data_IF_771360766743
#
_entry.id   IF_771360766743
#
_cell.length_a   1.000
_cell.length_b   1.000
_cell.length_c   1.000
_cell.angle_alpha   90.00
_cell.angle_beta   90.00
_cell.angle_gamma   90.00
#
_symmetry.space_group_name_H-M   'P 1'
#
loop_
_entity.id
_entity.type
_entity.pdbx_description
1 polymer ?
#
# COMPACT_ATOMS: atom_id res chain seq x y z
N UNK A 1 -22.74 -26.66 4.06
CA UNK A 1 -22.18 -26.75 2.18
C UNK A 1 -21.04 -26.90 1.83
N UNK A 2 -20.37 -27.49 1.18
CA UNK A 2 -18.88 -27.68 1.04
C UNK A 2 -18.52 -26.67 -0.08
N UNK A 3 -16.91 -25.51 0.13
CA UNK A 3 -17.29 -24.30 -1.28
C UNK A 3 -16.94 -25.01 -2.46
N UNK A 4 -16.48 -26.23 -2.18
CA UNK A 4 -16.51 -27.44 -3.90
C UNK A 4 -17.85 -27.55 -4.32
N UNK A 5 -18.80 -26.67 -3.94
CA UNK A 5 -19.84 -27.34 -4.68
C UNK A 5 -20.39 -26.02 -5.13
N UNK A 6 -20.10 -24.52 -5.40
CA UNK A 6 -20.72 -23.76 -6.23
C UNK A 6 -19.76 -23.48 -7.67
N UNK A 7 -20.94 -23.74 -8.64
CA UNK A 7 -20.06 -23.51 -10.16
C UNK A 7 -19.54 -22.64 -10.46
N UNK A 8 -18.69 -22.20 -10.98
CA UNK A 8 -17.71 -21.08 -11.91
C UNK A 8 -16.20 -21.09 -12.57
N UNK A 9 -16.50 -21.38 -13.78
CA UNK A 9 -15.48 -21.89 -14.63
C UNK A 9 -14.25 -20.83 -14.38
N UNK A 10 -13.05 -20.90 -13.32
CA UNK A 10 -12.14 -19.66 -12.84
C UNK A 10 -11.16 -20.34 -13.45
N UNK A 11 -10.01 -19.99 -13.94
CA UNK A 11 -8.59 -20.11 -13.84
C UNK A 11 -8.04 -20.51 -12.80
N UNK A 12 -8.20 -21.24 -12.02
CA UNK A 12 -7.66 -21.64 -10.54
C UNK A 12 -5.94 -21.27 -10.29
N UNK A 13 -5.28 -20.60 -9.35
CA UNK A 13 -4.03 -20.32 -9.19
C UNK A 13 -4.01 -21.97 -8.21
N UNK A 14 -2.84 -22.22 -8.89
CA UNK A 14 -2.22 -23.62 -8.47
C UNK A 14 -1.41 -23.07 -6.89
N UNK A 15 -2.07 -23.84 -5.82
CA UNK A 15 -1.45 -23.04 -4.42
C UNK A 15 -0.79 -24.60 -4.01
N UNK A 16 0.17 -25.05 -4.08
CA UNK A 16 0.50 -26.21 -3.85
C UNK A 16 0.57 -26.44 -2.22
N UNK A 17 0.42 -27.36 -1.31
CA UNK A 17 0.51 -27.12 -0.36
C UNK A 17 1.99 -27.67 0.25
N UNK A 18 2.19 -26.93 1.67
CA UNK A 18 3.56 -27.21 2.25
C UNK A 18 4.02 -28.60 2.11
N UNK A 19 4.80 -28.73 2.12
CA UNK A 19 5.94 -30.08 2.41
C UNK A 19 7.02 -29.96 2.96
N UNK A 20 7.14 -31.04 3.96
CA UNK A 20 8.70 -31.77 4.55
C UNK A 20 9.16 -32.81 4.44
N UNK A 21 10.30 -32.78 4.12
CA UNK A 21 10.87 -34.11 3.10
C UNK A 21 9.97 -34.85 2.19
N UNK A 22 9.24 -34.19 1.44
CA UNK A 22 9.08 -34.50 0.25
C UNK A 22 7.24 -34.96 0.58
N UNK A 23 7.02 -34.45 2.24
CA UNK A 23 5.99 -35.21 2.45
C UNK A 23 5.15 -34.33 2.60
N UNK A 24 3.65 -34.14 1.69
CA UNK A 24 2.89 -32.99 1.74
C UNK A 24 1.86 -33.07 3.42
N UNK A 25 1.95 -32.10 3.89
CA UNK A 25 1.07 -31.50 5.13
C UNK A 25 -0.05 -31.03 4.60
N UNK A 26 -1.15 -31.00 5.53
CA UNK A 26 -3.13 -30.18 5.66
C UNK A 26 -3.25 -29.86 6.41
N UNK A 27 -2.49 -28.21 6.72
CA UNK A 27 -2.99 -27.57 7.57
C UNK A 27 -4.51 -27.05 7.34
N UNK A 28 -5.59 -27.37 8.06
CA UNK A 28 -6.55 -26.57 8.19
C UNK A 28 -6.61 -25.00 7.19
N UNK A 29 -6.10 -24.55 8.32
CA UNK A 29 -6.22 -22.86 8.20
C UNK A 29 -5.18 -22.51 6.81
N UNK A 30 -4.12 -23.36 6.38
CA UNK A 30 -3.70 -23.72 4.77
C UNK A 30 -4.96 -23.75 3.98
N UNK A 31 -5.67 -24.38 3.55
CA UNK A 31 -6.49 -25.31 2.59
C UNK A 31 -7.57 -24.33 3.25
N UNK A 32 -7.96 -23.91 3.99
CA UNK A 32 -8.95 -22.67 3.86
C UNK A 32 -8.64 -20.97 3.30
N UNK A 33 -6.98 -20.88 3.35
CA UNK A 33 -6.60 -19.68 3.30
C UNK A 33 -6.43 -19.45 1.12
N UNK A 34 -6.24 -20.57 0.91
CA UNK A 34 -5.76 -21.25 -0.14
C UNK A 34 -7.40 -21.22 -1.21
N UNK A 35 -8.17 -21.94 -0.62
CA UNK A 35 -9.66 -21.94 -0.99
C UNK A 35 -10.12 -20.48 -1.24
N UNK A 36 -9.67 -19.24 -0.01
CA UNK A 36 -10.52 -18.06 -0.27
C UNK A 36 -9.32 -17.17 -1.63
N UNK A 37 -8.06 -17.94 -1.41
CA UNK A 37 -7.40 -17.12 -3.04
C UNK A 37 -8.30 -17.56 -3.93
N UNK A 38 -8.32 -18.37 -4.42
CA UNK A 38 -9.25 -19.36 -5.91
C UNK A 38 -10.64 -18.64 -5.46
N UNK A 39 -11.25 -18.15 -4.40
CA UNK A 39 -12.88 -18.25 -4.85
C UNK A 39 -13.39 -16.44 -4.66
N UNK A 40 -12.44 -15.77 -4.51
CA UNK A 40 -12.49 -14.44 -4.66
C UNK A 40 -12.57 -14.07 -5.83
N UNK A 41 -13.54 -12.97 -5.87
CA UNK A 41 -14.26 -12.08 -6.95
C UNK A 41 -13.86 -10.81 -6.94
N UNK A 42 -13.30 -10.05 -7.66
CA UNK A 42 -12.33 -9.43 -8.05
C UNK A 42 -10.75 -9.10 -8.05
N UNK A 43 -9.79 -9.80 -8.13
CA UNK A 43 -8.49 -10.10 -7.97
C UNK A 43 -8.38 -9.51 -8.69
N UNK A 44 -8.17 -9.42 -10.04
CA UNK A 44 -7.64 -8.36 -11.45
C UNK A 44 -7.79 -7.06 -10.75
N UNK A 45 -6.51 -6.70 -11.08
CA UNK A 45 -6.63 -5.07 -10.75
C UNK A 45 -6.24 -4.28 -11.84
N UNK A 46 -6.31 -3.27 -12.52
CA UNK A 46 -5.74 -2.84 -13.56
C UNK A 46 -5.51 -1.10 -13.18
N UNK A 47 -4.29 -0.54 -13.42
CA UNK A 47 -3.76 0.61 -12.55
C UNK A 47 -3.55 1.48 -14.25
N UNK A 48 -4.18 2.48 -14.18
CA UNK A 48 -4.17 3.16 -15.37
C UNK A 48 -3.31 5.12 -14.88
N UNK A 49 -2.45 5.02 -15.81
CA UNK A 49 -1.54 6.50 -15.55
C UNK A 49 -1.68 7.03 -16.28
N UNK A 50 -2.56 8.35 -16.88
CA UNK A 50 -2.68 8.68 -18.23
C UNK A 50 -2.88 7.69 -19.74
N UNK A 51 -1.62 7.34 -20.37
CA UNK A 51 -1.78 6.76 -21.26
C UNK A 51 -1.39 5.22 -20.99
N UNK A 52 -0.63 5.04 -19.75
CA UNK A 52 0.08 3.79 -19.28
C UNK A 52 -0.84 3.13 -18.63
N UNK A 53 -0.61 1.75 -18.74
CA UNK A 53 -1.58 0.82 -18.14
C UNK A 53 -0.86 -0.37 -17.62
N UNK A 54 -0.91 -0.70 -16.68
CA UNK A 54 -0.41 -2.03 -15.35
C UNK A 54 -1.79 -2.71 -15.24
N UNK A 55 -1.55 -4.00 -15.61
CA UNK A 55 -2.58 -5.61 -15.06
C UNK A 55 -1.84 -6.43 -14.13
N UNK A 56 -2.40 -6.26 -13.34
CA UNK A 56 -1.91 -7.69 -12.29
C UNK A 56 -3.08 -8.37 -11.36
N UNK A 57 -3.13 -9.59 -11.07
CA UNK A 57 -3.86 -10.30 -10.58
C UNK A 57 -3.06 -10.72 -9.46
N UNK A 58 -4.33 -10.35 -8.07
CA UNK A 58 -3.55 -10.39 -6.91
C UNK A 58 -3.47 -11.86 -6.03
N UNK A 59 -3.69 -12.67 -6.57
CA UNK A 59 -3.70 -14.01 -6.25
C UNK A 59 -2.66 -14.85 -6.46
N UNK A 60 -1.66 -14.83 -7.19
CA UNK A 60 -0.43 -14.82 -7.23
C UNK A 60 0.92 -14.27 -5.99
N UNK A 61 0.35 -12.85 -5.47
CA UNK A 61 0.76 -12.36 -4.34
C UNK A 61 0.10 -12.76 -3.24
N UNK A 62 -1.05 -13.14 -3.25
CA UNK A 62 -1.62 -13.81 -2.20
C UNK A 62 -1.12 -14.76 -1.69
N UNK A 63 -0.72 -15.81 -3.04
CA UNK A 63 -0.52 -17.38 -2.84
C UNK A 63 1.26 -17.14 -2.52
N UNK A 64 2.36 -16.07 -2.67
CA UNK A 64 3.48 -15.57 -1.99
C UNK A 64 3.42 -15.70 -0.53
N UNK A 65 2.48 -14.95 0.12
CA UNK A 65 1.91 -14.35 0.87
C UNK A 65 1.84 -15.48 1.90
N UNK A 66 0.97 -16.32 1.53
CA UNK A 66 0.63 -16.96 2.34
C UNK A 66 1.98 -18.62 2.46
N UNK A 67 2.94 -18.73 1.37
CA UNK A 67 3.95 -19.63 1.43
C UNK A 67 4.78 -19.29 2.04
N UNK A 68 5.06 -17.72 2.24
CA UNK A 68 5.85 -17.07 3.29
C UNK A 68 5.63 -17.40 4.79
N UNK A 69 4.26 -17.31 5.30
CA UNK A 69 4.11 -17.70 6.48
C UNK A 69 3.94 -18.60 6.90
N UNK A 70 3.71 -19.92 6.14
CA UNK A 70 3.91 -20.97 6.06
C UNK A 70 5.43 -21.75 6.52
N UNK A 71 5.94 -21.49 5.70
CA UNK A 71 7.79 -21.46 5.85
C UNK A 71 8.00 -21.10 6.97
N UNK A 72 7.69 -19.78 7.07
CA UNK A 72 7.95 -19.19 8.65
C UNK A 72 7.96 -19.91 9.69
N UNK A 73 6.93 -20.55 9.60
CA UNK A 73 5.66 -21.57 10.72
C UNK A 73 5.89 -23.28 10.66
N UNK A 74 6.94 -23.70 10.11
CA UNK A 74 7.25 -24.54 9.63
C UNK A 74 8.70 -25.37 11.28
N UNK A 75 8.35 -25.72 12.41
CA UNK A 75 8.90 -26.34 13.21
C UNK A 75 10.70 -26.48 12.33
N UNK A 76 11.40 -26.29 13.08
CA UNK A 76 13.00 -26.50 12.73
C UNK A 76 13.23 -28.01 13.90
N UNK A 77 13.82 -28.76 12.45
CA UNK A 77 13.96 -29.89 12.13
C UNK A 77 15.70 -30.18 12.44
N UNK A 78 16.02 -30.83 13.51
CA UNK A 78 17.31 -31.34 13.83
C UNK A 78 18.30 -31.77 12.21
N UNK A 79 19.00 -31.64 11.87
CA UNK A 79 20.37 -32.10 10.59
C UNK A 79 19.79 -34.18 10.87
N UNK A 80 19.70 -34.59 9.78
CA UNK A 80 19.89 -35.62 9.28
C UNK A 80 18.78 -36.78 10.43
N UNK A 81 17.26 -35.86 10.94
CA UNK A 81 16.07 -37.02 11.59
C UNK A 81 15.57 -37.06 10.06
N UNK A 82 14.48 -37.80 10.42
CA UNK A 82 13.49 -38.41 9.22
C UNK A 82 12.38 -37.62 9.42
N UNK A 83 11.61 -37.19 9.03
CA UNK A 83 9.77 -36.69 9.40
C UNK A 83 8.81 -38.01 9.48
N UNK A 84 8.62 -38.52 10.87
CA UNK A 84 7.98 -39.44 11.73
C UNK A 84 6.27 -38.72 11.48
N UNK A 85 5.45 -39.34 11.58
CA UNK A 85 4.16 -38.78 11.37
C UNK A 85 3.87 -37.62 12.88
N UNK A 86 4.69 -37.83 13.88
CA UNK A 86 4.31 -36.88 15.01
C UNK A 86 4.89 -35.32 14.69
N UNK A 87 6.33 -35.46 14.00
CA UNK A 87 6.53 -34.38 13.71
C UNK A 87 5.97 -33.56 12.47
N UNK A 88 5.17 -34.71 11.82
CA UNK A 88 4.07 -34.11 10.65
C UNK A 88 2.62 -33.57 11.40
N UNK A 89 2.40 -34.08 12.06
CA UNK A 89 1.27 -33.82 12.77
C UNK A 89 1.37 -31.91 13.47
N UNK A 90 2.75 -32.27 14.41
CA UNK A 90 3.29 -31.04 14.99
C UNK A 90 3.19 -29.88 13.93
N UNK A 91 4.29 -30.26 12.68
CA UNK A 91 4.00 -28.90 11.85
C UNK A 91 2.45 -28.66 11.08
N UNK A 92 1.56 -29.65 10.82
CA UNK A 92 0.19 -29.16 10.86
C UNK A 92 -0.31 -28.02 11.54
N UNK A 93 0.00 -28.43 12.99
CA UNK A 93 -0.35 -27.77 14.22
C UNK A 93 0.20 -26.13 14.33
N UNK A 94 1.79 -26.59 14.28
CA UNK A 94 2.76 -25.30 14.04
C UNK A 94 2.12 -24.75 12.47
N UNK A 95 2.08 -24.73 11.48
CA UNK A 95 1.27 -23.79 10.23
C UNK A 95 0.17 -23.36 10.67
N UNK A 96 -1.18 -24.13 11.32
CA UNK A 96 -1.97 -23.51 11.86
C UNK A 96 -1.74 -22.22 12.59
N UNK A 97 -1.29 -22.88 13.69
CA UNK A 97 -0.98 -21.66 14.82
C UNK A 97 -0.54 -20.30 14.24
N UNK A 98 0.59 -20.19 13.37
CA UNK A 98 1.18 -19.37 12.47
C UNK A 98 0.25 -18.43 12.00
N UNK A 99 -0.55 -18.91 11.11
CA UNK A 99 -1.46 -18.61 10.28
C UNK A 99 -2.75 -17.63 10.62
N UNK A 100 -3.02 -18.07 11.79
CA UNK A 100 -4.00 -17.70 12.76
C UNK A 100 -3.27 -16.43 13.51
N UNK A 101 -1.55 -16.51 14.51
CA UNK A 101 -1.07 -15.65 14.77
C UNK A 101 -0.99 -14.53 13.80
N UNK A 102 -0.18 -14.42 12.86
CA UNK A 102 -0.20 -13.53 11.75
C UNK A 102 -1.70 -13.16 11.16
N UNK A 103 -2.75 -13.94 11.03
CA UNK A 103 -3.92 -12.75 10.88
C UNK A 103 -4.30 -12.58 11.65
N UNK A 104 -3.87 -12.40 13.04
CA UNK A 104 -4.61 -11.05 13.82
C UNK A 104 -3.92 -10.29 13.90
N UNK A 105 -2.63 -10.22 14.18
CA UNK A 105 -1.67 -9.46 14.09
C UNK A 105 -1.75 -8.62 12.70
N UNK A 106 -2.01 -9.24 11.26
CA UNK A 106 -2.11 -7.99 10.58
C UNK A 106 -3.33 -7.42 10.35
N UNK A 107 -4.63 -8.48 11.14
CA UNK A 107 -5.84 -7.24 10.82
C UNK A 107 -5.50 -5.97 11.81
N UNK A 108 -4.68 -6.03 12.68
CA UNK A 108 -4.01 -4.57 13.42
C UNK A 108 -3.56 -4.05 12.79
N UNK A 109 -2.14 -4.31 12.62
CA UNK A 109 -1.21 -3.69 11.56
C UNK A 109 -1.57 -2.81 10.09
N UNK A 110 -2.26 -3.31 8.96
CA UNK A 110 -2.56 -3.07 8.40
C UNK A 110 -3.64 -1.75 8.49
N UNK A 111 -4.33 -2.22 9.06
CA UNK A 111 -5.91 -1.11 9.11
C UNK A 111 -5.26 0.31 9.94
N UNK A 112 -4.29 0.41 10.68
CA UNK A 112 -4.03 1.24 11.40
C UNK A 112 -3.10 1.64 10.47
N UNK A 113 -1.93 0.71 9.94
CA UNK A 113 -1.36 1.62 8.65
C UNK A 113 -1.73 2.52 7.54
N UNK A 114 -2.96 1.81 6.71
CA UNK A 114 -4.25 2.54 6.40
C UNK A 114 -4.46 3.81 6.65
N UNK A 115 -4.87 3.83 7.97
CA UNK A 115 -5.71 5.17 8.71
C UNK A 115 -4.46 6.46 8.47
N UNK A 116 -3.10 5.84 9.30
CA UNK A 116 -2.01 7.07 9.63
C UNK A 116 -1.57 6.96 7.95
N UNK A 117 -1.87 6.39 7.41
CA UNK A 117 -1.02 6.96 5.74
C UNK A 117 -2.23 7.72 5.16
N UNK A 118 -3.15 7.13 5.60
CA UNK A 118 -4.47 8.33 4.73
C UNK A 118 -4.39 9.53 5.37
N UNK A 119 -4.26 9.59 6.34
CA UNK A 119 -4.13 10.93 7.13
C UNK A 119 -2.47 11.69 6.53
N UNK A 120 -1.95 10.69 6.96
CA UNK A 120 -0.91 11.73 6.02
C UNK A 120 -0.30 12.28 4.61
N UNK A 121 -1.42 11.30 3.63
CA UNK A 121 -1.63 11.12 2.67
C UNK A 121 -2.67 12.68 2.30
N UNK A 122 -3.21 12.99 2.67
CA UNK A 122 -4.24 13.88 2.45
C UNK A 122 -3.76 15.13 3.50
N UNK A 123 -2.77 15.05 4.17
CA UNK A 123 -1.75 16.52 4.94
C UNK A 123 -0.86 16.91 3.67
N UNK A 124 -0.29 16.03 2.94
CA UNK A 124 0.72 16.11 2.08
C UNK A 124 -0.55 16.42 1.09
N UNK A 125 -1.36 16.03 0.34
CA UNK A 125 -2.03 16.27 -0.88
C UNK A 125 -2.66 17.70 -1.11
N UNK A 126 -2.92 18.28 0.44
CA UNK A 126 -3.98 19.31 0.70
C UNK A 126 -2.71 20.13 1.10
N UNK A 127 -1.66 20.35 1.58
CA UNK A 127 -0.60 21.50 1.64
C UNK A 127 -0.97 21.81 3.50
N UNK A 128 -1.62 20.58 4.37
CA UNK A 128 -2.06 21.65 5.32
C UNK A 128 -1.47 20.03 6.41
N UNK A 129 -1.52 20.58 7.69
CA UNK A 129 -0.90 19.67 8.46
C UNK A 129 -1.59 19.64 9.85
N UNK A 130 -1.71 18.43 10.97
CA UNK A 130 -1.89 17.85 11.80
C UNK A 130 -0.93 17.75 12.91
N UNK A 131 -1.56 18.58 14.37
CA UNK A 131 -0.50 18.47 15.30
C UNK A 131 -0.82 16.48 16.03
N UNK A 132 0.38 16.04 16.38
CA UNK A 132 0.72 15.31 16.58
C UNK A 132 -0.67 14.46 17.41
N UNK A 133 -1.18 14.82 18.68
CA UNK A 133 -2.25 15.24 19.84
C UNK A 133 -3.48 14.88 18.97
N UNK A 134 -3.47 15.68 18.08
CA UNK A 134 -4.72 16.02 16.88
C UNK A 134 -4.71 14.65 16.03
N UNK A 135 -3.89 14.36 15.59
CA UNK A 135 -3.53 12.70 14.83
C UNK A 135 -3.76 11.47 15.42
N UNK A 136 -3.44 11.62 17.03
CA UNK A 136 -4.02 10.53 17.84
C UNK A 136 -5.43 11.06 17.99
N UNK A 137 -6.15 12.17 18.56
CA UNK A 137 -7.79 11.97 18.51
C UNK A 137 -8.48 11.28 17.32
N UNK A 138 -7.97 11.74 16.36
CA UNK A 138 -8.49 11.47 15.04
C UNK A 138 -8.46 10.02 14.79
N UNK A 139 -7.23 8.95 14.95
CA UNK A 139 -7.05 7.86 14.73
C UNK A 139 -7.99 7.25 15.91
N UNK A 140 -8.04 7.17 16.98
CA UNK A 140 -9.22 6.92 17.93
C UNK A 140 -10.50 6.72 17.50
N UNK A 141 -10.54 8.15 17.42
CA UNK A 141 -12.12 8.68 16.04
C UNK A 141 -12.67 7.67 15.05
N UNK A 142 -11.52 7.80 14.14
CA UNK A 142 -11.56 6.33 12.90
C UNK A 142 -12.18 5.18 13.79
N UNK A 143 -11.03 4.66 14.50
CA UNK A 143 -10.83 3.45 14.75
C UNK A 143 -12.46 2.79 15.95
N UNK A 144 -13.09 3.94 16.58
CA UNK A 144 -14.20 3.58 17.45
C UNK A 144 -15.52 3.60 16.36
N UNK A 145 -15.52 4.99 15.22
CA UNK A 145 -16.70 4.69 14.34
C UNK A 145 -16.79 3.59 13.46
N UNK A 146 -15.45 3.16 12.64
CA UNK A 146 -15.25 1.96 12.11
C UNK A 146 -14.84 0.51 12.06
N UNK A 147 -13.97 0.52 13.55
CA UNK A 147 -13.20 -0.48 13.75
C UNK A 147 -13.55 -0.73 15.39
N UNK A 148 -14.90 -0.89 16.11
CA UNK A 148 -15.23 -0.84 17.34
C UNK A 148 -14.78 -1.92 18.43
N UNK A 149 -14.20 -3.40 17.31
CA UNK A 149 -14.31 -4.51 17.51
C UNK A 149 -12.15 -5.01 17.89
N UNK A 150 -12.33 -4.32 16.65
CA UNK A 150 -10.54 -4.21 16.46
C UNK A 150 -9.46 -3.48 17.64
N UNK A 151 -8.51 -4.11 17.80
CA UNK A 151 -7.37 -3.89 18.37
C UNK A 151 -6.29 -2.70 17.44
N UNK A 152 -6.80 -1.65 17.41
CA UNK A 152 -6.31 -1.05 16.62
C UNK A 152 -4.83 0.36 17.34
N UNK A 153 -3.46 0.34 16.94
CA UNK A 153 -2.14 0.80 17.38
C UNK A 153 -2.02 2.32 16.56
N UNK A 154 -2.00 3.17 17.10
CA UNK A 154 -1.67 4.37 16.39
C UNK A 154 0.06 4.62 16.27
N UNK A 155 0.78 3.92 16.50
CA UNK A 155 1.91 3.69 16.29
C UNK A 155 2.52 2.52 15.25
N UNK A 156 1.72 1.99 14.43
CA UNK A 156 1.95 1.50 13.01
C UNK A 156 1.83 1.60 12.14
N UNK A 157 3.11 1.75 11.58
CA UNK A 157 3.11 2.25 10.08
C UNK A 157 3.21 1.08 9.12
N UNK A 158 3.89 -0.49 9.49
CA UNK A 158 4.25 -1.33 8.22
C UNK A 158 3.20 -2.53 8.64
N UNK A 159 2.90 -3.00 7.48
CA UNK A 159 2.15 -4.43 7.31
C UNK A 159 2.98 -5.41 6.35
N UNK A 160 2.83 -6.76 6.94
CA UNK A 160 3.55 -7.52 6.62
C UNK A 160 3.26 -8.06 5.11
N UNK A 161 2.21 -7.78 4.79
CA UNK A 161 1.22 -7.51 2.95
C UNK A 161 2.16 -6.62 2.34
N UNK A 162 2.10 -5.35 3.06
CA UNK A 162 2.95 -4.29 1.87
C UNK A 162 4.70 -4.59 2.04
N UNK A 163 5.30 -5.07 3.18
CA UNK A 163 6.77 -5.43 2.58
C UNK A 163 7.09 -6.78 1.57
N UNK A 164 6.06 -7.50 2.06
CA UNK A 164 5.91 -8.40 0.86
C UNK A 164 6.11 -8.25 -0.52
N UNK A 165 5.50 -7.28 -0.89
CA UNK A 165 5.25 -6.98 -2.02
C UNK A 165 6.37 -6.31 -2.54
N UNK A 166 6.70 -5.11 -1.68
CA UNK A 166 7.40 -4.43 -1.95
C UNK A 166 9.35 -5.36 -1.95
N UNK A 167 9.15 -6.48 -1.60
CA UNK A 167 10.19 -7.27 -1.88
C UNK A 167 10.06 -8.04 -3.07
N UNK A 168 8.86 -7.79 -3.96
CA UNK A 168 8.82 -8.53 -5.28
C UNK A 168 9.09 -8.06 -6.84
N UNK A 169 10.15 -8.07 -7.26
CA UNK A 169 10.82 -7.28 -8.04
C UNK A 169 10.35 -7.48 -9.24
N UNK A 170 9.69 -8.29 -9.75
CA UNK A 170 8.62 -8.72 -11.00
C UNK A 170 7.47 -7.79 -10.95
N UNK A 171 6.82 -7.21 -9.59
CA UNK A 171 6.28 -6.28 -9.33
C UNK A 171 6.24 -4.86 -9.62
N UNK A 172 7.69 -4.62 -9.06
CA UNK A 172 8.10 -3.67 -9.01
C UNK A 172 9.10 -3.40 -10.55
N UNK A 173 9.32 -4.13 -11.14
CA UNK A 173 9.44 -4.16 -12.53
C UNK A 173 8.28 -4.24 -13.55
N UNK A 174 7.68 -4.64 -13.47
CA UNK A 174 6.15 -4.19 -13.74
C UNK A 174 5.63 -2.53 -13.43
N UNK A 175 5.90 -1.68 -12.29
CA UNK A 175 5.33 -0.92 -11.60
C UNK A 175 5.67 -0.13 -12.94
N UNK A 176 7.42 -0.36 -12.81
CA UNK A 176 8.03 1.06 -13.78
C UNK A 176 7.72 0.95 -15.32
N UNK A 177 6.87 0.12 -15.73
CA UNK A 177 6.12 -0.02 -17.08
C UNK A 177 5.20 1.21 -17.31
N UNK A 178 4.88 1.85 -16.36
CA UNK A 178 4.38 2.75 -16.38
C UNK A 178 4.84 4.42 -16.53
N UNK A 179 6.20 4.06 -16.29
CA UNK A 179 6.79 5.39 -16.99
C UNK A 179 6.55 6.78 -16.06
N UNK A 180 6.35 6.56 -14.81
CA UNK A 180 5.97 7.29 -14.02
C UNK A 180 6.78 8.73 -14.08
N UNK A 181 8.26 8.52 -14.49
CA UNK A 181 9.75 9.33 -14.74
C UNK A 181 9.02 10.43 -16.10
N UNK A 182 8.43 9.93 -16.95
CA UNK A 182 7.90 10.68 -18.18
C UNK A 182 6.69 11.32 -18.17
N UNK A 183 5.87 10.47 -17.09
CA UNK A 183 4.53 11.03 -16.77
C UNK A 183 4.54 12.55 -15.99
N UNK A 184 5.65 11.93 -14.79
CA UNK A 184 5.70 13.39 -14.02
C UNK A 184 6.98 13.79 -14.66
N UNK A 185 7.09 14.40 -15.47
CA UNK A 185 8.45 15.31 -16.04
C UNK A 185 8.72 16.13 -15.08
N UNK A 186 10.77 15.93 -15.27
CA UNK A 186 11.40 17.15 -14.71
C UNK A 186 11.25 18.36 -15.17
N UNK A 187 10.38 19.73 -14.40
CA UNK A 187 10.43 20.69 -14.92
C UNK A 187 11.56 21.77 -14.72
N UNK A 188 12.56 20.96 -13.84
CA UNK A 188 13.66 22.24 -13.01
C UNK A 188 13.81 23.55 -13.76
N UNK A 189 14.57 23.27 -14.93
CA UNK A 189 14.58 24.30 -15.27
C UNK A 189 14.02 25.33 -16.24
N UNK A 190 12.55 24.88 -16.54
CA UNK A 190 11.37 26.30 -16.61
C UNK A 190 11.04 26.74 -15.58
N UNK A 191 10.95 26.01 -14.43
CA UNK A 191 10.61 26.50 -13.14
C UNK A 191 11.51 27.38 -12.62
N UNK A 192 12.92 26.86 -12.42
CA UNK A 192 14.17 27.80 -12.28
C UNK A 192 14.30 29.12 -13.27
N UNK A 193 14.07 29.17 -14.22
CA UNK A 193 14.13 30.16 -15.23
C UNK A 193 13.08 30.96 -14.87
N UNK A 194 11.36 30.77 -14.38
CA UNK A 194 10.88 31.43 -13.96
C UNK A 194 11.22 32.54 -12.46
N UNK A 195 11.45 31.45 -11.88
CA UNK A 195 11.99 32.06 -9.99
C UNK A 195 12.87 33.07 -10.62
N UNK A 196 13.85 33.23 -11.68
CA UNK A 196 14.72 34.29 -11.79
C UNK A 196 14.04 35.31 -12.11
N UNK A 197 13.78 34.82 -13.49
CA UNK A 197 12.74 36.11 -13.64
C UNK A 197 12.03 36.58 -12.68
N UNK A 198 11.57 36.08 -11.61
CA UNK A 198 10.18 36.85 -11.05
C UNK A 198 11.56 37.88 -10.18
N UNK A 199 12.72 37.20 -9.74
CA UNK A 199 13.77 37.80 -8.87
C UNK A 199 14.30 39.06 -9.43
N UNK A 200 14.25 38.80 -10.69
CA UNK A 200 14.83 40.14 -11.82
C UNK A 200 13.86 41.38 -11.84
N UNK A 201 13.04 41.39 -11.08
CA UNK A 201 12.28 42.87 -11.33
C UNK A 201 12.94 44.09 -10.52
N UNK A 202 14.20 44.23 -10.82
CA UNK A 202 15.09 45.30 -10.48
C UNK A 202 15.13 46.27 -11.59
N UNK A 203 14.60 46.99 -11.67
CA UNK A 203 15.06 48.54 -12.30
C UNK A 203 16.48 48.57 -13.21
N UNK A 204 16.64 48.97 -14.30
CA UNK A 204 18.46 49.09 -14.71
C UNK A 204 19.50 49.62 -13.95
N UNK A 205 18.55 50.92 -12.98
CA UNK A 205 19.49 51.95 -12.58
C UNK A 205 19.94 51.53 -11.36
N UNK A 206 19.60 49.95 -10.39
CA UNK A 206 20.36 50.17 -9.11
C UNK A 206 21.69 49.05 -9.21
N UNK A 207 22.36 49.06 -8.88
CA UNK A 207 23.63 47.93 -8.61
C UNK A 207 23.34 47.23 -7.07
N UNK A 208 22.95 46.24 -7.79
CA UNK A 208 22.00 45.16 -6.83
C UNK A 208 23.82 44.41 -5.51
N UNK A 209 23.84 44.83 -4.38
CA UNK A 209 25.12 44.48 -3.55
C UNK A 209 25.23 42.69 -3.44
N UNK A 210 26.76 43.26 -3.71
CA UNK A 210 26.82 41.48 -3.35
C UNK A 210 26.19 40.64 -2.25
N UNK A 211 25.97 41.16 -1.30
CA UNK A 211 25.19 40.23 -0.38
C UNK A 211 23.83 40.04 -0.82
N UNK A 212 23.24 40.71 -1.40
CA UNK A 212 21.91 40.94 -2.11
C UNK A 212 21.94 39.33 -3.36
N UNK A 213 23.13 39.47 -3.91
CA UNK A 213 23.63 38.46 -4.78
C UNK A 213 23.67 36.85 -4.60
N UNK A 214 24.42 36.99 -3.11
CA UNK A 214 24.57 35.64 -2.30
C UNK A 214 23.38 35.31 -1.70
N UNK A 215 22.39 35.90 -1.15
CA UNK A 215 21.21 35.65 -0.86
C UNK A 215 19.93 35.03 -2.08
N UNK A 216 20.12 36.00 -3.15
CA UNK A 216 19.43 35.43 -4.28
C UNK A 216 19.55 34.01 -4.79
N UNK A 217 21.13 33.88 -4.82
CA UNK A 217 21.77 32.29 -5.28
C UNK A 217 21.07 31.49 -4.02
N UNK A 218 21.36 31.61 -2.97
CA UNK A 218 21.20 30.85 -1.55
C UNK A 218 19.38 30.43 -1.52
N UNK A 219 18.53 31.45 -1.74
CA UNK A 219 17.10 31.08 -2.17
C UNK A 219 16.93 30.54 -2.90
N UNK A 220 17.55 30.66 -4.61
CA UNK A 220 17.57 29.88 -5.53
C UNK A 220 17.73 28.12 -5.77
N UNK A 221 19.32 28.40 -4.67
CA UNK A 221 19.56 26.91 -4.16
C UNK A 221 18.24 26.28 -3.57
N UNK A 222 17.78 26.57 -2.22
CA UNK A 222 17.09 26.09 -1.74
C UNK A 222 15.83 26.19 -2.19
N UNK A 223 15.54 26.97 -3.17
CA UNK A 223 13.84 26.88 -3.84
C UNK A 223 14.08 25.31 -5.08
N UNK A 224 14.73 25.15 -5.68
CA UNK A 224 15.49 24.13 -6.51
C UNK A 224 15.44 22.72 -5.43
N UNK A 225 15.91 23.14 -4.42
CA UNK A 225 16.11 21.80 -3.76
C UNK A 225 14.95 20.92 -2.95
N UNK A 226 14.11 22.02 -2.57
CA UNK A 226 12.68 21.88 -2.08
C UNK A 226 11.64 21.57 -3.62
N UNK A 227 12.06 22.03 -4.71
CA UNK A 227 10.85 21.56 -5.98
C UNK A 227 11.28 19.85 -6.26
N UNK A 228 12.81 19.73 -6.06
CA UNK A 228 13.49 18.06 -6.21
C UNK A 228 13.04 17.06 -5.62
N UNK A 229 12.50 17.80 -3.95
CA UNK A 229 12.26 16.71 -3.06
C UNK A 229 10.61 17.03 -3.41
N UNK A 230 10.19 17.55 -3.63
CA UNK A 230 8.68 17.57 -4.06
C UNK A 230 8.22 16.75 -4.95
N UNK A 231 8.87 16.98 -6.10
CA UNK A 231 8.95 15.90 -7.49
C UNK A 231 9.28 14.56 -7.58
N UNK A 232 10.21 14.07 -6.48
CA UNK A 232 10.75 12.91 -6.14
C UNK A 232 9.22 12.14 -5.09
N UNK A 233 9.24 13.10 -3.88
CA UNK A 233 7.99 12.82 -3.43
C UNK A 233 6.56 12.47 -3.68
N UNK A 234 6.33 13.31 -5.14
CA UNK A 234 5.46 12.95 -5.76
C UNK A 234 4.89 11.65 -6.93
N UNK A 235 6.31 11.51 -7.29
CA UNK A 235 6.76 10.03 -8.18
C UNK A 235 6.75 9.05 -6.79
N UNK A 236 6.97 9.00 -5.61
CA UNK A 236 7.11 7.55 -4.70
C UNK A 236 5.84 7.80 -4.20
N UNK A 237 4.79 8.70 -4.44
CA UNK A 237 3.39 8.49 -4.07
C UNK A 237 2.42 7.66 -4.98
N UNK A 238 2.86 8.44 -5.94
CA UNK A 238 2.61 7.05 -6.92
C UNK A 238 2.46 5.71 -6.95
N UNK A 239 3.84 5.42 -6.80
CA UNK A 239 4.70 4.16 -6.72
C UNK A 239 3.88 3.26 -4.90
N UNK A 240 3.92 4.06 -3.94
CA UNK A 240 3.45 3.51 -3.25
C UNK A 240 1.81 3.37 -3.36
N UNK A 241 0.90 3.76 -3.85
CA UNK A 241 -0.19 3.43 -4.15
C UNK A 241 -0.89 2.15 -4.76
N UNK A 242 0.12 2.31 -5.79
CA UNK A 242 -0.14 1.03 -6.23
C UNK A 242 0.23 0.24 -5.53
N UNK A 243 1.01 -0.08 -4.69
CA UNK A 243 1.51 -1.26 -3.56
C UNK A 243 0.04 -1.47 -2.67
N UNK A 244 0.07 -0.15 -2.15
CA UNK A 244 -1.06 -0.04 -1.78
C UNK A 244 -2.78 -0.41 -1.58
N UNK A 245 -3.01 -0.13 -2.72
CA UNK A 245 -3.99 -1.08 -3.50
C UNK A 245 -3.99 -2.43 -3.39
N UNK A 246 -2.78 -3.05 -3.70
CA UNK A 246 -2.59 -4.35 -4.33
C UNK A 246 -3.44 -4.71 -2.44
N UNK A 247 -2.30 -4.15 -1.73
CA UNK A 247 -2.77 -5.06 -0.22
C UNK A 247 -3.51 -5.07 0.48
N UNK A 248 -4.58 -4.08 -0.15
CA UNK A 248 -6.01 -3.83 0.69
C UNK A 248 -6.68 -4.32 -0.05
N UNK A 249 -6.33 -5.11 -1.44
CA UNK A 249 -7.07 -6.24 -1.99
C UNK A 249 -7.32 -7.51 -1.43
N UNK A 250 -5.74 -7.89 -0.93
CA UNK A 250 -5.03 -8.99 -0.17
C UNK A 250 -5.01 -8.65 0.74
N UNK A 251 -5.84 -8.01 1.22
CA UNK A 251 -6.25 -7.87 3.02
C UNK A 251 -7.78 -8.28 3.05
N UNK A 252 -8.82 -7.81 1.75
CA UNK A 252 -10.48 -8.29 1.52
C UNK A 252 -10.03 -9.59 1.54
N UNK A 253 -8.91 -10.13 0.76
CA UNK A 253 -8.54 -11.43 0.45
C UNK A 253 -8.45 -12.79 1.72
N UNK A 254 -7.32 -12.25 2.69
CA UNK A 254 -7.11 -13.14 4.10
C UNK A 254 -7.92 -12.82 4.76
N UNK A 255 -8.28 -11.46 5.12
CA UNK A 255 -8.70 -10.75 6.92
C UNK A 255 -10.14 -10.43 6.62
N UNK A 256 -10.84 -10.28 5.74
CA UNK A 256 -12.45 -10.29 5.52
C UNK A 256 -13.03 -11.62 6.30
N UNK A 257 -13.68 -11.39 7.14
CA UNK A 257 -14.72 -12.59 8.23
C UNK A 257 -15.62 -12.68 7.14
N UNK A 258 -16.38 -12.03 7.04
CA UNK A 258 -17.72 -12.05 6.07
C UNK A 258 -17.65 -12.59 4.50
N UNK A 259 -18.38 -13.81 4.76
CA UNK A 259 -17.86 -14.84 3.51
C UNK A 259 -19.00 -15.70 3.16
N UNK A 260 -19.82 -15.04 2.70
CA UNK A 260 -21.18 -15.17 1.90
C UNK A 260 -22.09 -13.82 1.12
N UNK A 261 -21.35 -14.57 -0.64
CA UNK A 261 -22.43 -13.54 -1.05
C UNK A 261 -22.41 -12.29 -1.66
N UNK A 262 -21.80 -11.85 -2.49
CA UNK A 262 -20.90 -10.72 -3.36
C UNK A 262 -20.40 -10.49 -2.27
N UNK A 263 -19.51 -8.84 -2.21
CA UNK A 263 -18.28 -8.47 -0.88
C UNK A 263 -19.11 -8.00 0.07
N UNK A 264 -20.25 -8.84 0.47
CA UNK A 264 -20.58 -8.75 1.90
C UNK A 264 -19.30 -8.51 2.85
N UNK A 265 -19.24 -7.83 3.72
CA UNK A 265 -17.88 -7.30 4.71
C UNK A 265 -16.74 -6.95 3.98
N UNK A 266 -16.74 -7.13 2.98
CA UNK A 266 -15.29 -6.25 2.45
C UNK A 266 -15.16 -4.96 3.04
N UNK A 267 -14.06 -4.37 2.84
CA UNK A 267 -13.57 -2.87 3.55
C UNK A 267 -13.79 -2.08 2.41
N UNK A 268 -14.28 -1.51 2.32
CA UNK A 268 -14.73 -0.46 1.28
C UNK A 268 -13.42 0.79 1.52
N UNK A 269 -12.68 0.47 1.08
CA UNK A 269 -11.09 1.43 1.62
C UNK A 269 -11.17 2.70 0.63
N UNK A 270 -11.53 2.69 -0.79
CA UNK A 270 -12.02 4.00 -0.87
C UNK A 270 -12.40 4.56 -0.13
N UNK A 271 -14.21 4.76 -0.25
CA UNK A 271 -15.26 5.14 0.93
C UNK A 271 -14.24 5.78 1.85
N UNK A 272 -14.03 4.61 2.73
CA UNK A 272 -13.21 4.57 3.97
C UNK A 272 -11.87 6.17 3.89
N UNK A 273 -11.52 5.90 3.10
CA UNK A 273 -10.44 7.05 2.43
C UNK A 273 -11.04 8.58 2.34
N UNK A 274 -11.98 8.72 1.66
CA UNK A 274 -13.11 9.74 1.48
C UNK A 274 -13.10 10.57 2.63
N UNK A 275 -14.01 9.40 3.94
CA UNK A 275 -14.14 10.14 4.85
C UNK A 275 -13.33 9.97 5.90
N UNK A 276 -12.29 9.56 6.08
CA UNK A 276 -10.96 9.81 6.75
C UNK A 276 -10.07 11.23 6.42
N UNK A 277 -10.35 11.51 5.08
CA UNK A 277 -9.79 12.70 4.32
C UNK A 277 -10.68 13.72 4.79
N UNK A 278 -11.93 13.70 4.27
CA UNK A 278 -12.73 14.90 5.02
C UNK A 278 -12.55 15.05 6.75
N UNK A 279 -12.62 14.25 7.74
CA UNK A 279 -12.35 14.20 8.75
C UNK A 279 -11.24 14.96 9.29
N UNK A 280 -10.05 14.96 8.45
CA UNK A 280 -8.52 15.83 8.60
C UNK A 280 -8.64 17.11 8.15
N UNK A 281 -9.27 16.55 7.07
CA UNK A 281 -9.21 19.00 6.10
C UNK A 281 -10.20 19.39 7.36
N UNK A 282 -11.39 18.94 8.04
CA UNK A 282 -12.03 19.57 8.93
C UNK A 282 -11.05 20.01 9.94
N UNK A 283 -10.20 19.51 10.50
CA UNK A 283 -8.93 19.63 11.38
C UNK A 283 -7.67 20.27 11.27
N UNK A 284 -7.22 20.38 10.45
CA UNK A 284 -5.94 20.20 9.70
C UNK A 284 -5.53 21.96 9.64
N UNK A 285 -4.30 22.65 9.85
CA UNK A 285 -4.31 23.85 9.47
C UNK A 285 -3.02 24.25 8.12
N UNK A 286 -3.33 24.87 7.75
CA UNK A 286 -2.55 25.34 6.50
C UNK A 286 -1.24 25.28 6.97
N UNK A 287 -0.16 25.10 5.90
CA UNK A 287 1.41 24.93 5.92
C UNK A 287 1.40 26.50 5.50
N UNK A 288 2.15 27.33 6.22
CA UNK A 288 2.57 28.72 6.28
C UNK A 288 3.86 28.97 5.37
N UNK A 289 4.52 28.14 5.36
CA UNK A 289 6.13 28.50 5.43
C UNK A 289 7.17 28.07 3.97
N UNK A 290 5.95 26.83 3.39
CA UNK A 290 6.63 26.41 2.14
C UNK A 290 6.42 26.32 0.62
N UNK A 291 7.09 26.66 -0.09
CA UNK A 291 6.86 26.67 -1.49
C UNK A 291 6.23 25.63 -1.79
N UNK A 292 5.08 26.10 -2.59
CA UNK A 292 3.83 24.91 -2.74
C UNK A 292 4.38 24.53 -4.62
N UNK A 293 4.70 23.24 -4.44
CA UNK A 293 4.76 23.01 -5.84
C UNK A 293 4.09 22.61 -6.76
N UNK A 294 2.71 22.99 -7.12
CA UNK A 294 1.40 22.01 -8.11
C UNK A 294 2.47 21.27 -9.39
N UNK A 295 1.92 19.57 -9.32
CA UNK A 295 2.30 18.91 -10.51
C UNK A 295 0.91 18.68 -11.28
N UNK A 296 1.12 18.37 -12.26
CA UNK A 296 -0.29 18.32 -13.00
C UNK A 296 -0.93 17.01 -12.52
N UNK A 297 -2.34 17.67 -12.34
CA UNK A 297 -3.07 15.77 -11.99
C UNK A 297 -2.75 15.33 -12.78
N UNK A 298 -2.00 14.07 -12.03
CA UNK A 298 -2.29 12.40 -13.01
C UNK A 298 -2.86 11.18 -12.07
N UNK A 299 -3.83 11.65 -11.86
CA UNK A 299 -4.43 10.39 -11.04
C UNK A 299 -4.80 9.44 -11.58
N UNK A 300 -3.76 8.34 -10.91
CA UNK A 300 -3.86 6.80 -10.80
C UNK A 300 -5.41 6.14 -10.29
N UNK A 301 -5.80 5.69 -11.75
CA UNK A 301 -7.01 5.26 -11.72
C UNK A 301 -7.26 3.75 -11.37
N UNK A 302 -7.66 3.06 -10.48
CA UNK A 302 -7.26 2.20 -10.22
C UNK A 302 -8.75 1.40 -10.01
N UNK A 303 -8.94 0.25 -11.28
CA UNK A 303 -10.50 -0.62 -11.46
C UNK A 303 -10.03 -2.34 -11.09
N UNK A 304 -11.37 -2.53 -10.43
CA UNK A 304 -10.87 -4.11 -10.01
C UNK A 304 -12.25 -5.10 -10.79
N UNK A 305 -11.78 -6.14 -11.24
CA UNK A 305 -12.77 -7.12 -11.73
C UNK A 305 -11.80 -8.07 -11.89
N UNK A 306 -13.17 -9.06 -12.35
CA UNK A 306 -13.19 -10.26 -12.39
C UNK A 306 -11.77 -11.17 -13.12
N UNK A 307 -11.60 -12.29 -12.65
CA UNK A 307 -10.36 -12.43 -13.09
C UNK A 307 -10.20 -13.47 -14.49
N UNK A 308 -11.44 -13.41 -15.04
CA UNK A 308 -11.95 -13.82 -16.78
C UNK A 308 -12.63 -12.88 -17.81
N UNK A 309 -12.48 -11.28 -16.91
CA UNK A 309 -12.98 -10.20 -17.86
C UNK A 309 -14.19 -10.39 -18.54
N UNK A 310 -15.47 -10.58 -18.28
CA UNK A 310 -16.52 -9.83 -18.14
C UNK A 310 -17.07 -9.00 -17.63
#
# INVERSE_FOLDING_TARGET
>A
MRISDIPGNQTAVNIHRPKVDGKTVSPLQFDRMAERINYIQNTTMEFKLNRNTFITDTREFSKNVLGSICKFSIPLKKPDSVSDPHFILHTEESINKGIKEWRNQEKTTFISAFINRTIDQTCRENYVKIGKTEKENLFNEIKKTFFPTTKLNTGCAQSSVIQALLNDSSLAENISKLDIENEIPDNTADIMLSKIQSMTTISPDHPVSTEERQNQQKDLAEFNRQYKAALTGERTAIRADIYNYIAENIFNTFLCDQFYGGNSGAVEFNKLRETISEMVLSRAVPVSESARFFFSEHPLSVTTRLPDGN
#
